data_IF_132875245968
#
_entry.id   IF_132875245968
#
_cell.length_a   1.000
_cell.length_b   1.000
_cell.length_c   1.000
_cell.angle_alpha   90.00
_cell.angle_beta   90.00
_cell.angle_gamma   90.00
#
_symmetry.space_group_name_H-M   'P 1'
#
loop_
_entity.id
_entity.type
_entity.pdbx_description
1 polymer ?
#
# COMPACT_ATOMS: atom_id res chain seq x y z
N UNK A 1 31.10 13.54 -16.36
CA UNK A 1 29.37 13.39 -16.03
C UNK A 1 29.60 11.84 -15.82
N UNK A 2 28.25 11.41 -14.94
CA UNK A 2 27.83 10.35 -14.57
C UNK A 2 27.87 9.62 -12.91
N UNK A 3 27.74 10.11 -12.30
CA UNK A 3 27.14 9.65 -10.72
C UNK A 3 25.59 10.43 -10.25
N UNK A 4 25.91 11.46 -10.32
CA UNK A 4 24.67 12.34 -9.72
C UNK A 4 23.49 12.31 -9.97
N UNK A 5 23.63 11.99 -11.53
CA UNK A 5 22.51 12.17 -11.87
C UNK A 5 21.34 10.81 -11.86
N UNK A 6 22.37 9.50 -11.70
CA UNK A 6 21.87 8.37 -11.97
C UNK A 6 21.49 7.35 -10.68
N UNK A 7 22.35 8.18 -9.42
CA UNK A 7 21.49 8.22 -8.02
C UNK A 7 19.83 8.64 -7.93
N UNK A 8 19.73 10.02 -8.51
CA UNK A 8 18.27 11.13 -8.78
C UNK A 8 17.15 9.92 -9.69
N UNK A 9 17.74 9.26 -10.86
CA UNK A 9 16.48 8.48 -11.38
C UNK A 9 16.25 6.90 -10.75
N UNK A 10 17.35 6.73 -9.45
CA UNK A 10 16.93 5.50 -8.95
C UNK A 10 16.11 6.10 -7.88
N UNK A 11 16.04 7.25 -7.22
CA UNK A 11 15.19 8.15 -6.07
C UNK A 11 13.58 8.17 -6.57
N UNK A 12 13.99 9.00 -7.82
CA UNK A 12 12.31 8.92 -8.76
C UNK A 12 11.53 7.66 -8.53
N UNK A 13 12.23 6.95 -9.21
CA UNK A 13 11.37 5.97 -9.61
C UNK A 13 11.24 4.48 -7.94
N UNK A 14 12.34 4.77 -7.04
CA UNK A 14 11.47 4.17 -5.87
C UNK A 14 10.33 4.95 -4.87
N UNK A 15 10.62 6.08 -5.47
CA UNK A 15 9.30 7.04 -4.88
C UNK A 15 8.16 6.79 -5.53
N UNK A 16 8.23 6.91 -7.02
CA UNK A 16 7.34 6.33 -7.72
C UNK A 16 6.74 4.54 -7.61
N UNK A 17 6.97 4.18 -7.41
CA UNK A 17 6.72 2.60 -7.07
C UNK A 17 6.22 2.31 -6.13
N UNK A 18 5.86 3.22 -5.46
CA UNK A 18 5.31 3.01 -3.95
C UNK A 18 4.38 4.23 -3.99
N UNK A 19 4.02 5.19 -4.70
CA UNK A 19 2.79 6.21 -4.93
C UNK A 19 2.05 5.37 -5.57
N UNK A 20 1.56 4.18 -6.38
CA UNK A 20 0.97 3.37 -7.00
C UNK A 20 -0.19 2.57 -5.91
N UNK A 21 0.14 2.46 -4.75
CA UNK A 21 -0.87 1.99 -3.24
C UNK A 21 -2.03 3.48 -3.02
N UNK A 22 -1.13 4.67 -2.90
CA UNK A 22 -2.03 5.35 -2.28
C UNK A 22 -2.65 6.04 -2.73
N UNK A 23 -3.61 5.88 -4.34
CA UNK A 23 -4.80 6.44 -4.73
C UNK A 23 -5.80 5.90 -3.72
N UNK A 24 -6.07 4.84 -4.05
CA UNK A 24 -7.37 3.70 -3.40
C UNK A 24 -7.91 3.95 -2.68
N UNK A 25 -6.97 3.88 -1.62
CA UNK A 25 -7.91 3.53 -0.41
C UNK A 25 -7.93 4.72 0.86
N UNK A 26 -8.22 5.96 0.52
CA UNK A 26 -7.86 7.12 1.62
C UNK A 26 -9.04 8.40 0.78
N UNK A 27 -9.87 8.16 0.15
CA UNK A 27 -10.85 9.16 -0.47
C UNK A 27 -12.41 9.21 0.75
N UNK A 28 -12.81 9.87 1.38
CA UNK A 28 -14.03 9.81 1.75
C UNK A 28 -15.54 9.67 0.89
N UNK A 29 -16.42 9.26 0.82
CA UNK A 29 -17.75 8.87 -0.01
C UNK A 29 -18.28 10.65 0.47
N UNK A 30 -17.49 11.73 -0.32
CA UNK A 30 -18.66 13.08 -0.21
C UNK A 30 -17.97 14.13 -1.26
N UNK A 31 -17.60 13.85 -2.20
CA UNK A 31 -18.18 14.52 -3.24
C UNK A 31 -18.68 13.99 -4.07
N UNK A 32 -20.09 14.65 -5.22
CA UNK A 32 -20.79 14.42 -5.91
C UNK A 32 -19.76 14.48 -7.47
N UNK A 33 -19.72 13.34 -8.20
CA UNK A 33 -18.90 12.97 -9.20
C UNK A 33 -19.44 13.66 -10.14
N UNK A 34 -19.08 14.17 -11.25
CA UNK A 34 -19.27 14.41 -12.40
C UNK A 34 -19.44 13.04 -13.41
N UNK A 35 -20.70 13.25 -14.45
CA UNK A 35 -21.25 12.04 -14.86
C UNK A 35 -20.20 11.99 -15.95
N UNK A 36 -19.17 10.91 -15.41
CA UNK A 36 -18.55 10.51 -17.01
C UNK A 36 -16.94 9.65 -16.54
N UNK A 37 -16.96 8.56 -16.07
CA UNK A 37 -16.68 7.50 -15.67
C UNK A 37 -16.61 6.34 -15.88
N UNK A 38 -16.75 5.29 -16.75
CA UNK A 38 -17.22 3.88 -16.64
C UNK A 38 -16.48 2.72 -16.26
N UNK A 39 -15.48 3.21 -15.14
CA UNK A 39 -15.03 1.94 -14.39
C UNK A 39 -14.61 2.15 -13.23
N UNK A 40 -14.92 2.44 -12.12
CA UNK A 40 -14.92 2.07 -10.75
C UNK A 40 -15.78 1.15 -10.10
N UNK A 41 -15.34 -0.79 -10.38
CA UNK A 41 -15.87 -1.46 -9.83
C UNK A 41 -16.61 -1.00 -8.32
N UNK A 42 -17.56 -1.33 -8.11
CA UNK A 42 -18.33 -1.21 -7.01
C UNK A 42 -17.75 -1.82 -5.40
N UNK A 43 -17.56 -0.89 -4.32
CA UNK A 43 -16.72 -1.60 -3.06
C UNK A 43 -17.56 -2.49 -2.87
N UNK A 44 -16.39 -3.83 -3.14
CA UNK A 44 -16.31 -5.42 -3.13
C UNK A 44 -16.97 -5.42 -1.16
N UNK A 45 -17.48 -5.50 -0.85
CA UNK A 45 -18.01 -5.97 0.76
C UNK A 45 -16.88 -7.77 0.27
N UNK A 46 -16.06 -7.68 1.29
CA UNK A 46 -15.29 -8.80 1.36
C UNK A 46 -15.88 -9.98 2.44
N UNK A 47 -16.85 -9.44 3.68
CA UNK A 47 -17.20 -10.04 3.70
C UNK A 47 -18.61 -11.36 3.51
N UNK A 48 -18.93 -10.71 2.57
CA UNK A 48 -20.24 -10.79 2.33
C UNK A 48 -19.98 -11.97 1.04
N UNK A 49 -18.74 -11.56 -0.40
CA UNK A 49 -18.10 -12.41 -0.92
C UNK A 49 -17.59 -13.64 -0.43
N UNK A 50 -16.57 -13.60 1.02
CA UNK A 50 -16.63 -14.66 1.27
C UNK A 50 -17.59 -15.76 2.32
N UNK A 51 -19.39 -15.15 2.26
CA UNK A 51 -20.24 -15.66 3.17
C UNK A 51 -20.07 -15.99 4.12
N UNK A 52 -19.31 -14.94 5.04
CA UNK A 52 -19.27 -15.31 6.64
C UNK A 52 -20.40 -15.23 7.35
N UNK A 53 -20.14 -16.58 7.89
CA UNK A 53 -21.14 -16.51 9.11
C UNK A 53 -21.15 -15.23 10.49
N UNK A 54 -22.33 -14.79 11.25
CA UNK A 54 -22.38 -13.85 12.13
C UNK A 54 -21.09 -13.86 13.26
N UNK A 55 -20.57 -15.07 13.71
CA UNK A 55 -19.92 -15.64 14.83
C UNK A 55 -17.92 -14.95 14.06
N UNK A 56 -17.89 -15.84 12.11
CA UNK A 56 -16.88 -15.40 11.62
C UNK A 56 -16.81 -13.41 11.59
N UNK A 57 -18.07 -13.24 10.84
CA UNK A 57 -18.06 -11.65 11.26
C UNK A 57 -17.74 -10.75 12.18
N UNK A 58 -18.03 -11.38 13.39
CA UNK A 58 -17.57 -10.34 14.54
C UNK A 58 -16.36 -10.75 15.12
N UNK A 59 -15.60 -12.46 14.84
CA UNK A 59 -13.94 -12.00 15.17
C UNK A 59 -13.22 -11.32 14.15
N UNK A 60 -14.22 -11.30 12.62
CA UNK A 60 -13.21 -10.57 11.66
C UNK A 60 -12.77 -9.04 11.62
N UNK A 61 -14.11 -8.17 12.25
CA UNK A 61 -14.20 -7.48 13.03
C UNK A 61 -13.36 -6.71 13.75
N UNK A 62 -13.27 -7.84 14.69
CA UNK A 62 -12.32 -7.74 16.43
C UNK A 62 -10.58 -7.13 15.09
N UNK A 63 -10.40 -8.34 14.67
CA UNK A 63 -9.47 -7.74 13.92
C UNK A 63 -8.20 -6.62 12.99
N UNK A 64 -9.86 -5.89 12.18
CA UNK A 64 -9.51 -4.81 11.98
C UNK A 64 -9.19 -3.51 12.15
N UNK A 65 -9.29 -3.02 13.23
CA UNK A 65 -9.39 -1.65 13.99
C UNK A 65 -7.66 -1.65 14.33
N UNK A 66 -6.88 -2.60 14.93
CA UNK A 66 -5.24 -2.25 15.57
C UNK A 66 -4.81 -2.73 14.05
N UNK A 67 -4.91 -3.67 13.11
CA UNK A 67 -4.04 -3.92 12.14
C UNK A 67 -4.24 -2.18 11.29
N UNK A 68 -5.45 -1.31 11.24
CA UNK A 68 -5.43 -0.55 10.28
C UNK A 68 -4.65 0.74 11.17
N UNK A 69 -4.96 0.60 12.49
CA UNK A 69 -4.31 1.77 13.18
C UNK A 69 -2.82 1.60 13.04
N UNK A 70 -2.21 0.51 13.12
CA UNK A 70 -0.65 0.28 12.67
C UNK A 70 -0.34 0.61 11.40
N UNK A 71 -1.45 0.13 10.37
CA UNK A 71 -0.87 0.47 9.12
C UNK A 71 -0.64 1.83 8.77
N UNK A 72 -1.68 2.82 9.57
CA UNK A 72 -2.03 4.16 9.05
C UNK A 72 -0.80 4.49 10.06
N UNK A 73 -0.39 4.73 11.10
CA UNK A 73 0.51 5.00 11.71
C UNK A 73 2.24 4.58 11.08
N UNK A 74 2.26 3.62 10.29
CA UNK A 74 3.37 3.01 9.79
C UNK A 74 3.31 3.63 8.17
N UNK A 75 2.27 4.02 7.35
CA UNK A 75 1.91 5.29 6.34
C UNK A 75 2.63 6.64 6.55
N UNK A 76 2.07 6.83 7.83
CA UNK A 76 2.74 8.34 8.57
C UNK A 76 4.14 8.27 8.81
N UNK A 77 5.04 7.29 8.99
CA UNK A 77 6.56 7.55 9.85
C UNK A 77 6.48 7.27 8.30
N UNK A 78 6.41 6.61 7.50
CA UNK A 78 7.26 6.60 5.52
C UNK A 78 7.12 7.83 5.17
N UNK A 79 5.82 8.71 5.23
CA UNK A 79 5.66 10.07 4.52
C UNK A 79 6.75 11.03 5.38
N UNK A 80 7.08 11.05 6.84
CA UNK A 80 8.22 11.56 7.19
C UNK A 80 9.10 11.59 6.98
N UNK A 81 9.60 10.28 6.77
CA UNK A 81 10.90 9.85 6.21
C UNK A 81 11.66 10.24 4.32
N UNK A 82 10.42 10.13 3.90
CA UNK A 82 10.50 10.14 2.65
C UNK A 82 10.47 12.25 2.08
N UNK A 83 10.01 12.74 3.44
CA UNK A 83 9.74 14.51 3.38
C UNK A 83 11.35 14.69 3.58
N UNK A 84 11.72 14.38 4.76
CA UNK A 84 13.02 14.32 5.55
C UNK A 84 14.24 13.98 4.01
N UNK A 85 14.31 12.78 3.80
CA UNK A 85 14.85 12.63 2.23
C UNK A 85 14.95 13.34 1.37
N UNK A 86 13.75 14.08 0.58
CA UNK A 86 13.68 14.65 0.04
C UNK A 86 14.70 16.36 0.15
N UNK A 87 14.38 16.85 1.43
CA UNK A 87 14.72 18.06 2.08
C UNK A 87 16.44 17.66 2.52
N UNK A 88 16.86 16.78 2.44
CA UNK A 88 18.45 16.16 2.45
C UNK A 88 18.89 16.22 1.28
N UNK A 89 18.02 16.15 0.46
CA UNK A 89 18.79 15.92 -1.10
C UNK A 89 18.85 17.61 -1.77
N UNK A 90 18.01 18.16 -1.14
CA UNK A 90 17.80 19.59 -1.79
C UNK A 90 18.25 20.53 -0.74
N UNK A 91 19.10 19.87 0.02
CA UNK A 91 19.94 21.05 0.61
C UNK A 91 21.06 21.66 -0.05
N UNK A 92 21.55 22.94 1.00
CA UNK A 92 22.62 23.75 -0.10
C UNK A 92 24.66 22.74 0.22
N UNK A 93 23.86 22.22 1.23
CA UNK A 93 25.53 20.91 1.24
C UNK A 93 24.49 19.97 1.53
N UNK A 94 24.09 19.16 0.34
CA UNK A 94 23.50 17.28 0.99
C UNK A 94 24.55 16.68 1.65
N UNK A 95 23.89 16.06 2.48
CA UNK A 95 24.64 15.01 3.86
C UNK A 95 24.19 13.69 3.28
N UNK A 96 25.42 12.89 2.72
CA UNK A 96 25.31 11.58 2.06
C UNK A 96 24.47 10.86 3.27
N UNK A 97 25.44 11.06 4.36
CA UNK A 97 25.00 9.69 5.33
C UNK A 97 23.61 10.30 5.98
N UNK A 98 22.99 11.00 6.42
CA UNK A 98 21.51 11.40 6.21
C UNK A 98 20.83 10.80 4.87
N UNK A 99 21.07 11.02 3.86
CA UNK A 99 20.31 10.23 2.67
C UNK A 99 20.19 8.81 3.03
N UNK A 100 21.27 8.67 3.45
CA UNK A 100 21.87 6.77 3.55
C UNK A 100 20.56 6.34 4.54
N UNK A 101 20.58 7.28 5.50
CA UNK A 101 19.75 6.73 6.68
C UNK A 101 18.34 6.68 6.91
N UNK A 102 17.74 7.86 6.24
CA UNK A 102 16.65 8.03 5.66
C UNK A 102 16.23 6.87 4.95
N UNK A 103 16.65 6.77 3.49
CA UNK A 103 16.41 5.14 2.68
C UNK A 103 16.55 4.17 4.06
N UNK A 104 17.37 3.75 4.84
CA UNK A 104 17.42 2.59 5.06
C UNK A 104 16.26 2.65 6.73
N UNK A 105 15.74 3.42 6.91
CA UNK A 105 14.49 3.83 7.48
C UNK A 105 13.62 3.42 7.08
N UNK A 106 13.32 3.65 5.67
CA UNK A 106 11.82 3.82 4.85
C UNK A 106 12.18 2.39 4.42
N UNK A 107 12.94 1.79 4.10
CA UNK A 107 12.91 0.02 3.57
C UNK A 107 12.53 -0.61 4.99
N UNK A 108 13.44 -0.33 6.61
CA UNK A 108 12.85 -1.15 7.64
C UNK A 108 11.32 -1.14 7.31
N UNK A 109 10.94 0.57 7.71
CA UNK A 109 9.10 0.29 7.98
C UNK A 109 8.45 -0.46 6.70
N UNK A 110 8.99 -0.45 5.19
CA UNK A 110 8.65 -1.09 4.23
C UNK A 110 8.25 -2.42 4.24
N UNK A 111 9.61 -2.94 4.91
CA UNK A 111 9.61 -4.43 5.73
C UNK A 111 8.95 -4.95 6.78
N UNK A 112 8.49 -3.94 7.86
CA UNK A 112 7.37 -4.14 8.89
C UNK A 112 6.11 -4.03 8.46
N UNK A 113 5.57 -2.99 7.22
CA UNK A 113 4.45 -3.00 7.08
C UNK A 113 4.63 -4.55 6.23
N UNK A 114 4.70 -4.77 5.08
CA UNK A 114 4.87 -6.16 4.68
C UNK A 114 4.71 -7.75 5.50
N UNK A 115 5.13 -7.77 6.36
CA UNK A 115 5.27 -8.39 7.42
C UNK A 115 3.76 -8.40 8.16
N UNK A 116 3.18 -7.22 8.71
CA UNK A 116 2.26 -7.26 9.29
C UNK A 116 0.94 -7.26 8.47
N UNK A 117 1.05 -7.25 7.33
CA UNK A 117 -0.10 -7.82 5.96
C UNK A 117 -0.44 -9.01 6.42
N UNK A 118 1.30 -9.71 5.92
CA UNK A 118 0.98 -11.10 5.95
C UNK A 118 0.67 -11.95 7.37
N UNK A 119 0.83 -11.30 8.19
CA UNK A 119 0.41 -11.81 9.72
C UNK A 119 -1.04 -11.85 9.95
N UNK A 120 -1.82 -10.41 9.37
CA UNK A 120 -3.14 -9.73 9.64
C UNK A 120 -3.74 -11.23 8.04
N UNK A 121 -3.28 -11.20 7.06
CA UNK A 121 -3.88 -12.45 6.27
C UNK A 121 -3.92 -13.48 6.40
N UNK A 122 -2.62 -14.22 7.69
CA UNK A 122 -2.47 -15.14 8.18
C UNK A 122 -3.88 -15.76 9.18
N UNK A 123 -4.04 -14.37 10.25
CA UNK A 123 -4.94 -14.78 11.30
C UNK A 123 -6.28 -14.45 10.57
N UNK A 124 -6.93 -13.87 9.51
CA UNK A 124 -7.52 -13.69 8.86
C UNK A 124 -8.24 -14.86 8.26
N UNK A 125 -7.56 -15.46 7.45
CA UNK A 125 -7.24 -17.24 7.42
C UNK A 125 -7.62 -18.23 8.04
N UNK A 126 -7.13 -18.11 8.70
CA UNK A 126 -7.56 -18.69 10.06
C UNK A 126 -8.76 -18.95 10.51
N UNK A 127 -9.66 -17.93 10.27
CA UNK A 127 -11.29 -17.91 10.65
C UNK A 127 -11.66 -18.89 9.75
N UNK A 128 -11.01 -18.84 8.43
CA UNK A 128 -12.23 -19.26 7.23
C UNK A 128 -11.90 -20.76 6.96
N UNK A 129 -13.17 -21.47 6.33
CA UNK A 129 -13.02 -22.55 6.35
C UNK A 129 -12.33 -22.87 4.90
N UNK A 130 -12.55 -24.53 4.37
CA UNK A 130 -11.39 -23.86 3.11
C UNK A 130 -12.36 -23.53 1.69
N UNK A 131 -13.44 -23.84 1.59
CA UNK A 131 -14.27 -23.30 0.59
C UNK A 131 -14.12 -21.77 0.34
N UNK A 132 -14.06 -21.06 1.75
CA UNK A 132 -13.64 -19.82 1.77
C UNK A 132 -12.33 -19.09 1.94
N UNK A 133 -11.53 -20.15 2.22
CA UNK A 133 -9.93 -19.99 1.91
C UNK A 133 -9.92 -20.04 -0.16
N UNK A 134 -10.77 -20.52 -0.59
CA UNK A 134 -10.44 -20.72 -2.22
C UNK A 134 -10.81 -19.50 -2.34
N UNK A 135 -12.40 -19.04 -2.42
CA UNK A 135 -12.82 -17.65 -2.73
C UNK A 135 -11.47 -16.72 -2.49
N UNK A 136 -10.96 -16.87 -1.21
CA UNK A 136 -10.19 -15.35 -0.51
C UNK A 136 -9.16 -15.15 -1.76
N UNK A 137 -8.03 -16.73 -2.03
CA UNK A 137 -7.11 -17.40 -2.66
C UNK A 137 -7.67 -16.12 -4.23
N UNK A 138 -8.72 -17.22 -4.70
CA UNK A 138 -8.96 -16.55 -5.84
C UNK A 138 -9.00 -14.91 -6.23
N UNK A 139 -9.65 -14.78 -5.27
CA UNK A 139 -10.17 -13.12 -4.98
C UNK A 139 -8.72 -12.60 -5.43
N UNK A 140 -7.64 -12.85 -4.45
CA UNK A 140 -6.27 -11.97 -4.31
C UNK A 140 -5.66 -12.08 -5.52
N UNK A 141 -5.52 -13.35 -5.91
CA UNK A 141 -4.54 -13.88 -7.15
C UNK A 141 -5.52 -12.96 -8.55
N UNK A 142 -6.60 -12.89 -8.55
CA UNK A 142 -7.43 -11.92 -9.68
C UNK A 142 -7.37 -10.85 -9.55
N UNK A 143 -7.00 -9.77 -8.42
CA UNK A 143 -6.61 -8.66 -8.46
C UNK A 143 -5.37 -8.04 -8.61
N UNK A 144 -4.22 -9.05 -8.32
CA UNK A 144 -2.69 -8.80 -8.30
C UNK A 144 -2.92 -8.95 -10.29
N UNK A 145 -3.32 -9.67 -10.78
CA UNK A 145 -3.46 -10.22 -12.57
C UNK A 145 -4.27 -8.93 -13.01
N UNK A 146 -4.55 -8.39 -12.46
CA UNK A 146 -5.04 -6.63 -12.83
C UNK A 146 -4.45 -5.38 -12.36
N UNK A 147 -3.59 -5.56 -11.34
CA UNK A 147 -2.52 -4.12 -10.62
C UNK A 147 -1.40 -4.06 -12.10
N UNK A 148 -1.92 -3.24 -13.31
CA UNK A 148 -1.29 -2.64 -13.97
C UNK A 148 -0.20 -1.70 -12.85
N UNK A 149 1.41 -2.39 -12.76
CA UNK A 149 2.33 -1.23 -12.13
C UNK A 149 2.03 0.27 -13.01
N UNK A 150 1.95 1.12 -11.63
CA UNK A 150 1.87 2.56 -12.14
C UNK A 150 3.00 2.93 -13.22
N UNK A 151 4.37 2.36 -12.68
CA UNK A 151 5.08 2.59 -13.75
C UNK A 151 4.70 1.86 -15.36
N UNK A 152 4.17 1.11 -15.34
CA UNK A 152 3.99 0.87 -17.01
C UNK A 152 2.64 1.25 -17.53
N UNK A 153 1.95 2.89 -17.03
CA UNK A 153 1.34 3.62 -17.20
C UNK A 153 1.69 4.34 -17.18
N UNK A 154 3.17 5.08 -16.90
CA UNK A 154 4.01 6.25 -16.98
C UNK A 154 4.85 6.07 -17.84
N UNK A 155 5.29 5.10 -18.71
CA UNK A 155 6.29 4.65 -19.25
C UNK A 155 4.94 4.47 -21.15
N UNK A 156 3.95 4.53 -20.78
CA UNK A 156 3.22 4.04 -22.00
C UNK A 156 2.67 5.19 -22.82
N UNK A 157 2.79 6.42 -22.21
CA UNK A 157 2.79 7.80 -23.42
C UNK A 157 4.41 8.36 -23.62
#
# INVERSE_FOLDING_TARGET
MNRRHWTRYLLIVSLSLNLGIVGALLWPPSKPQPAGNPASPAPLNLQDHLELNTEQRTRWQALEPAFLQELAANWQAIRQHREALVRHIFATTPDRAAIDAEQAAIARLQGAQQQRVITQLLAERALLDERQRTRLMELLLNRYAQETTEEEQLHRD
#
